data_IF_505967398406
#
_entry.id   IF_505967398406
#
_cell.length_a   1.000
_cell.length_b   1.000
_cell.length_c   1.000
_cell.angle_alpha   90.00
_cell.angle_beta   90.00
_cell.angle_gamma   90.00
#
_symmetry.space_group_name_H-M   'P 1'
#
loop_
_entity.id
_entity.type
_entity.pdbx_description
1 polymer ?
#
# COMPACT_ATOMS: atom_id res chain seq x y z
N UNK A 1 2.73 -3.16 3.40
CA UNK A 1 4.05 -3.09 4.29
C UNK A 1 4.76 -3.92 4.94
N UNK A 2 5.77 -4.39 5.50
CA UNK A 2 6.01 -5.22 6.33
C UNK A 2 7.49 -5.08 6.66
N UNK A 3 8.26 -4.35 7.75
CA UNK A 3 9.49 -4.36 7.67
C UNK A 3 9.78 -5.85 7.81
N UNK A 4 10.61 -6.26 7.13
CA UNK A 4 11.58 -7.61 7.25
C UNK A 4 13.10 -7.30 8.41
N UNK A 5 13.98 -6.75 7.80
CA UNK A 5 15.37 -6.59 8.57
C UNK A 5 15.75 -4.55 8.53
N UNK A 6 16.55 -4.53 9.09
CA UNK A 6 17.39 -3.56 8.86
C UNK A 6 19.02 -3.81 8.79
N UNK A 7 19.73 -3.60 8.11
CA UNK A 7 20.96 -3.40 7.72
C UNK A 7 21.98 -2.17 7.35
N UNK A 8 21.95 -1.43 8.57
CA UNK A 8 22.89 -0.60 8.42
C UNK A 8 22.25 0.36 8.15
N UNK A 9 22.45 1.11 7.01
CA UNK A 9 21.88 2.41 6.35
C UNK A 9 20.48 1.72 5.63
N UNK A 10 20.11 0.99 5.69
CA UNK A 10 18.93 0.24 4.59
C UNK A 10 18.33 -0.78 5.61
N UNK A 11 16.98 -0.28 5.26
CA UNK A 11 15.68 -1.06 5.79
C UNK A 11 15.14 -1.82 4.43
N UNK A 12 14.79 -3.44 4.83
CA UNK A 12 14.50 -4.07 3.87
C UNK A 12 12.89 -4.38 4.13
N UNK A 13 11.78 -3.79 3.12
CA UNK A 13 10.74 -3.64 3.44
C UNK A 13 9.71 -4.58 2.40
N UNK A 14 8.88 -5.16 2.51
CA UNK A 14 7.87 -6.37 1.68
C UNK A 14 6.71 -4.84 0.97
N UNK A 15 6.81 -5.07 0.70
CA UNK A 15 5.59 -3.45 -0.15
C UNK A 15 4.52 -4.40 -0.43
N UNK A 16 3.46 -3.71 -0.50
CA UNK A 16 2.08 -4.60 -0.84
C UNK A 16 1.60 -5.16 -1.82
N UNK A 17 2.69 -4.90 -3.17
CA UNK A 17 2.63 -5.99 -4.21
C UNK A 17 3.43 -7.34 -4.11
N UNK A 18 3.81 -7.50 -2.74
CA UNK A 18 4.48 -8.98 -2.48
C UNK A 18 6.07 -8.43 -2.81
N UNK A 19 6.82 -7.67 -3.50
CA UNK A 19 8.22 -7.13 -3.75
C UNK A 19 9.34 -6.79 -2.80
N UNK A 20 9.91 -7.29 -2.55
CA UNK A 20 10.90 -6.91 -0.94
C UNK A 20 11.85 -5.93 -1.60
N UNK A 21 12.32 -5.16 -1.55
CA UNK A 21 13.03 -3.37 -1.72
C UNK A 21 13.81 -2.36 -0.50
N UNK A 22 14.74 -2.87 -0.43
CA UNK A 22 15.75 -1.52 0.46
C UNK A 22 15.14 -0.55 0.27
N UNK A 23 14.86 0.09 1.16
CA UNK A 23 14.45 1.88 1.68
C UNK A 23 15.60 2.26 2.54
N UNK A 24 16.06 3.52 2.27
CA UNK A 24 16.71 4.32 3.24
C UNK A 24 15.99 4.57 4.41
N UNK A 25 17.27 4.15 5.41
CA UNK A 25 16.79 4.03 7.38
C UNK A 25 16.04 5.41 7.67
N UNK A 26 16.73 6.55 7.08
CA UNK A 26 15.89 8.22 7.02
C UNK A 26 14.35 8.41 6.77
N UNK A 27 14.13 7.46 5.86
CA UNK A 27 12.59 7.57 5.10
C UNK A 27 11.70 7.07 6.20
N UNK A 28 10.77 8.62 6.24
CA UNK A 28 9.83 8.34 7.60
C UNK A 28 8.61 7.15 6.82
N UNK A 29 7.88 6.51 8.24
CA UNK A 29 7.12 5.61 7.62
C UNK A 29 6.10 5.61 9.10
N UNK A 30 4.70 5.76 8.92
CA UNK A 30 3.62 5.10 9.61
C UNK A 30 2.98 3.97 10.10
N UNK A 31 3.01 3.97 11.47
CA UNK A 31 3.03 2.14 12.29
C UNK A 31 1.07 2.13 11.52
N UNK A 32 0.84 1.30 11.14
CA UNK A 32 -0.81 0.69 10.77
C UNK A 32 -0.61 0.38 9.56
N UNK A 33 -2.11 -0.03 8.70
CA UNK A 33 -2.32 -0.27 7.69
C UNK A 33 -3.51 1.03 7.10
N UNK A 34 -3.50 1.30 6.02
CA UNK A 34 -4.21 2.11 5.43
C UNK A 34 -5.76 1.94 6.10
N UNK A 35 -6.66 2.89 5.90
CA UNK A 35 -8.15 2.86 6.23
C UNK A 35 -9.01 2.03 5.10
N UNK A 36 -10.12 1.74 5.13
CA UNK A 36 -11.07 1.24 4.01
C UNK A 36 -10.38 0.01 3.19
N UNK A 37 -10.13 -0.91 3.95
CA UNK A 37 -9.87 -2.39 3.77
C UNK A 37 -11.08 -3.05 3.03
N UNK A 38 -12.20 -2.35 3.17
CA UNK A 38 -13.21 -3.56 2.25
C UNK A 38 -13.85 -2.09 1.19
N UNK A 39 -13.14 -1.28 0.38
CA UNK A 39 -13.05 -0.73 -0.88
C UNK A 39 -12.65 -1.55 -1.75
N UNK A 40 -11.94 -2.71 -1.90
CA UNK A 40 -12.27 -3.89 -2.99
C UNK A 40 -13.28 -4.46 -3.15
N UNK A 41 -14.18 -4.38 -2.10
CA UNK A 41 -15.30 -4.81 -1.64
C UNK A 41 -16.64 -4.11 -2.84
N UNK A 42 -16.47 -3.09 -3.27
CA UNK A 42 -17.35 -2.40 -3.51
C UNK A 42 -17.83 -2.55 -4.93
N UNK A 43 -19.28 -2.96 -4.81
CA UNK A 43 -20.06 -3.14 -6.51
C UNK A 43 -20.54 -1.75 -6.81
N UNK A 44 -19.99 -1.25 -7.96
CA UNK A 44 -20.31 -0.40 -9.27
C UNK A 44 -21.48 -0.30 -9.52
N UNK A 45 -22.30 -1.79 -9.51
CA UNK A 45 -23.84 -1.57 -9.86
C UNK A 45 -24.29 -1.43 -11.03
N UNK A 46 -24.03 -0.40 -11.83
CA UNK A 46 -24.52 0.36 -12.65
C UNK A 46 -23.31 1.62 -13.87
N UNK A 47 -23.65 1.26 -14.87
CA UNK A 47 -22.29 2.18 -15.85
C UNK A 47 -22.23 3.34 -15.26
N UNK A 48 -22.92 4.38 -15.06
CA UNK A 48 -23.07 5.51 -14.52
C UNK A 48 -22.90 5.84 -13.69
N UNK A 49 -21.98 5.45 -12.48
CA UNK A 49 -21.33 4.76 -11.52
C UNK A 49 -19.70 4.89 -11.64
N UNK A 50 -19.41 4.58 -13.29
CA UNK A 50 -17.80 3.90 -13.66
C UNK A 50 -17.76 5.59 -13.84
N UNK A 51 -18.99 6.22 -15.06
CA UNK A 51 -19.01 7.73 -15.05
C UNK A 51 -18.26 8.38 -14.52
N UNK A 52 -18.73 8.75 -13.16
CA UNK A 52 -18.26 9.76 -12.66
C UNK A 52 -16.79 9.07 -11.99
N UNK A 53 -16.24 8.27 -11.52
CA UNK A 53 -14.78 7.75 -11.26
C UNK A 53 -13.98 8.79 -12.40
N UNK A 54 -14.80 8.42 -13.56
CA UNK A 54 -13.56 9.42 -14.89
C UNK A 54 -13.34 8.36 -15.32
N UNK A 55 -14.20 7.26 -15.68
CA UNK A 55 -14.14 5.59 -16.42
C UNK A 55 -15.06 5.04 -17.45
#
# INVERSE_FOLDING_TARGET
AQLLAKEGTMAQVRLPSGEVRYVDMNCLATIGVVSNSDHANINMGKAGRKRWLGI
#
